data_IF_783176569538
#
_entry.id   IF_783176569538
#
_cell.length_a   1.000
_cell.length_b   1.000
_cell.length_c   1.000
_cell.angle_alpha   90.00
_cell.angle_beta   90.00
_cell.angle_gamma   90.00
#
_symmetry.space_group_name_H-M   'P 1'
#
loop_
_entity.id
_entity.type
_entity.pdbx_description
1 polymer ?
#
# COMPACT_ATOMS: atom_id res chain seq x y z
N UNK A 1 10.38 -7.49 -12.27
CA UNK A 1 10.63 -8.48 -11.08
C UNK A 1 10.39 -9.94 -12.39
N UNK A 2 10.87 -9.64 -13.37
CA UNK A 2 11.27 -11.03 -14.17
C UNK A 2 9.91 -12.13 -14.21
N UNK A 3 8.99 -11.67 -14.25
CA UNK A 3 7.82 -12.14 -14.65
C UNK A 3 6.95 -11.94 -16.14
N UNK A 4 7.38 -12.71 -16.87
CA UNK A 4 7.06 -12.74 -18.36
C UNK A 4 6.67 -12.99 -19.01
N UNK A 5 6.78 -14.54 -18.63
CA UNK A 5 6.05 -15.58 -19.28
C UNK A 5 4.33 -15.67 -19.00
N UNK A 6 3.79 -15.32 -18.20
CA UNK A 6 2.74 -15.30 -18.07
C UNK A 6 1.23 -14.37 -19.48
N UNK A 7 2.50 -13.60 -19.28
CA UNK A 7 1.97 -12.53 -20.38
C UNK A 7 1.95 -13.01 -21.74
N UNK A 8 2.98 -13.80 -21.87
CA UNK A 8 3.58 -14.22 -23.26
C UNK A 8 2.85 -15.29 -23.97
N UNK A 9 1.56 -15.20 -24.91
CA UNK A 9 0.65 -16.49 -25.79
C UNK A 9 1.25 -17.47 -25.77
N UNK A 10 2.53 -17.49 -26.37
CA UNK A 10 3.37 -18.47 -26.19
C UNK A 10 4.47 -19.41 -25.57
N UNK A 11 4.50 -18.64 -24.42
CA UNK A 11 5.46 -19.23 -23.05
C UNK A 11 4.33 -19.47 -21.86
N UNK A 12 3.30 -18.76 -21.73
CA UNK A 12 2.29 -18.88 -20.45
C UNK A 12 2.13 -20.77 -20.68
N UNK A 13 2.21 -20.86 -19.45
CA UNK A 13 2.04 -22.50 -18.97
C UNK A 13 0.63 -22.15 -17.77
N UNK A 14 -0.18 -22.67 -18.10
CA UNK A 14 -1.70 -22.36 -16.99
C UNK A 14 -2.18 -23.70 -16.79
N UNK A 15 -1.86 -25.13 -17.43
CA UNK A 15 -2.10 -26.06 -17.19
C UNK A 15 -2.33 -26.64 -15.80
N UNK A 16 -1.57 -26.11 -14.85
CA UNK A 16 -2.58 -26.37 -13.16
C UNK A 16 -3.61 -25.94 -13.12
N UNK A 17 -4.02 -24.88 -14.10
CA UNK A 17 -5.27 -24.45 -13.71
C UNK A 17 -6.65 -24.95 -14.79
N UNK A 18 -5.88 -25.56 -16.11
CA UNK A 18 -6.95 -25.41 -17.06
C UNK A 18 -6.13 -26.46 -18.17
N UNK A 19 -6.98 -27.28 -18.98
CA UNK A 19 -6.55 -28.40 -20.18
C UNK A 19 -6.09 -27.07 -21.30
N UNK A 20 -6.92 -26.30 -21.08
CA UNK A 20 -6.92 -24.95 -22.69
C UNK A 20 -5.99 -24.55 -23.13
N UNK A 21 -5.66 -24.56 -24.15
CA UNK A 21 -4.93 -24.05 -25.06
C UNK A 21 -4.85 -22.43 -25.05
N UNK A 22 -3.44 -21.67 -25.28
CA UNK A 22 -3.47 -20.26 -25.56
C UNK A 22 -4.07 -19.65 -24.30
N UNK A 23 -4.05 -19.95 -23.23
CA UNK A 23 -4.23 -19.06 -22.11
C UNK A 23 -3.38 -18.54 -21.36
N UNK A 24 -3.65 -17.21 -21.58
CA UNK A 24 -2.52 -16.19 -20.58
C UNK A 24 -2.93 -14.91 -20.02
N UNK A 25 -1.93 -14.66 -19.66
CA UNK A 25 -2.62 -13.10 -18.70
C UNK A 25 -2.44 -11.89 -19.58
N UNK A 26 -3.60 -11.20 -19.70
CA UNK A 26 -4.19 -9.93 -20.64
C UNK A 26 -3.62 -8.99 -19.46
N UNK A 27 -4.05 -8.71 -18.94
CA UNK A 27 -3.54 -7.69 -17.93
C UNK A 27 -3.99 -8.32 -16.26
N UNK A 28 -3.03 -7.66 -15.14
CA UNK A 28 -3.25 -7.21 -13.77
C UNK A 28 -3.69 -6.23 -13.70
N UNK A 29 -4.83 -6.04 -12.91
CA UNK A 29 -5.53 -4.81 -12.64
C UNK A 29 -5.36 -4.56 -10.57
N UNK A 30 -5.24 -3.90 -10.32
CA UNK A 30 -5.13 -4.02 -8.83
C UNK A 30 -5.60 -1.90 -8.53
N UNK A 31 -7.07 -1.70 -7.93
CA UNK A 31 -7.48 -0.54 -7.19
C UNK A 31 -7.23 -1.01 -6.11
N UNK A 32 -7.23 0.28 -5.14
CA UNK A 32 -6.79 0.91 -3.89
C UNK A 32 -7.27 2.14 -3.72
N UNK A 33 -8.21 2.04 -2.72
CA UNK A 33 -8.57 3.58 -2.07
C UNK A 33 -8.28 3.70 -0.58
N UNK A 34 -7.27 4.50 -0.57
CA UNK A 34 -7.79 5.10 0.84
C UNK A 34 -7.68 6.53 1.40
N UNK A 35 -8.71 6.41 2.48
CA UNK A 35 -8.74 7.33 3.07
C UNK A 35 -8.29 7.31 4.67
N UNK A 36 -7.88 8.35 4.92
CA UNK A 36 -6.87 8.57 6.35
C UNK A 36 -7.84 10.22 6.74
N UNK A 37 -8.26 9.53 8.11
CA UNK A 37 -8.80 10.84 8.65
C UNK A 37 -8.83 10.66 10.15
N UNK A 38 -8.48 11.91 10.77
CA UNK A 38 -8.62 12.04 12.26
C UNK A 38 -9.63 12.22 12.85
N UNK A 39 -9.44 11.05 13.81
CA UNK A 39 -10.62 10.53 14.77
C UNK A 39 -9.74 11.71 16.19
N UNK A 40 -11.05 11.71 17.02
CA UNK A 40 -10.67 12.32 18.19
C UNK A 40 -10.21 11.09 19.05
N UNK A 41 -8.89 10.44 19.16
CA UNK A 41 -9.33 9.60 20.31
C UNK A 41 -9.15 10.57 21.59
N UNK A 42 -9.56 9.90 22.64
CA UNK A 42 -9.60 10.41 24.15
C UNK A 42 -8.08 10.44 24.88
N UNK A 43 -7.69 9.37 24.25
CA UNK A 43 -6.08 8.82 24.46
C UNK A 43 -5.22 9.87 24.27
N UNK A 44 -5.12 10.59 23.14
CA UNK A 44 -4.61 11.85 22.76
C UNK A 44 -4.39 12.83 24.39
N UNK A 45 -5.67 13.24 25.12
CA UNK A 45 -5.47 14.13 26.42
C UNK A 45 -4.35 13.17 27.12
N UNK A 46 -3.50 12.56 26.80
CA UNK A 46 -2.41 12.30 27.75
C UNK A 46 -2.00 13.48 28.13
N UNK A 47 -1.86 12.83 29.82
CA UNK A 47 -1.53 13.94 30.99
C UNK A 47 -0.19 14.02 30.64
N UNK A 48 0.55 15.12 30.07
CA UNK A 48 1.84 15.27 29.75
C UNK A 48 2.60 15.85 31.35
N UNK A 49 3.20 15.09 31.78
CA UNK A 49 3.38 15.02 33.36
C UNK A 49 4.80 15.93 32.70
N UNK A 50 5.03 16.76 34.17
CA UNK A 50 6.22 17.56 33.78
C UNK A 50 7.65 16.29 32.97
N UNK A 51 7.88 17.44 31.70
CA UNK A 51 9.63 16.50 31.22
C UNK A 51 9.13 15.74 30.10
N UNK A 52 8.05 15.95 29.04
CA UNK A 52 8.69 15.79 27.92
C UNK A 52 8.29 16.59 26.47
N UNK A 53 9.36 17.51 26.29
CA UNK A 53 8.77 18.25 25.08
C UNK A 53 8.46 17.41 23.95
N UNK A 54 7.44 17.52 23.34
CA UNK A 54 6.86 16.94 22.18
C UNK A 54 8.08 17.02 21.45
N UNK A 55 8.66 16.19 20.81
CA UNK A 55 9.07 16.31 18.61
C UNK A 55 8.19 16.78 18.18
N UNK A 56 7.93 17.74 17.52
CA UNK A 56 7.06 18.13 16.33
C UNK A 56 7.70 17.50 15.00
N UNK A 57 7.05 16.42 14.10
CA UNK A 57 7.26 16.07 13.23
C UNK A 57 6.26 16.89 12.49
N UNK A 58 6.80 17.62 11.42
CA UNK A 58 6.15 18.34 10.07
C UNK A 58 6.21 17.44 8.72
N UNK A 59 5.51 16.95 8.07
CA UNK A 59 4.95 16.24 6.98
C UNK A 59 4.41 17.22 5.59
N UNK A 60 5.20 17.79 5.37
CA UNK A 60 4.57 18.85 4.13
C UNK A 60 5.41 18.77 3.48
N UNK A 61 6.32 17.78 3.08
CA UNK A 61 6.49 17.56 1.44
C UNK A 61 6.72 16.10 1.16
N UNK A 62 7.15 15.75 0.02
CA UNK A 62 6.62 13.91 -0.07
C UNK A 62 7.15 12.86 0.72
N UNK A 63 6.50 11.47 0.97
CA UNK A 63 6.79 10.81 1.86
C UNK A 63 6.12 9.47 1.12
N UNK A 64 6.79 8.23 2.33
CA UNK A 64 6.32 7.19 1.98
C UNK A 64 5.12 7.07 3.26
N UNK A 65 4.47 5.83 3.19
CA UNK A 65 3.77 5.26 4.27
C UNK A 65 3.41 3.59 3.73
N UNK A 66 3.22 3.15 5.17
CA UNK A 66 3.02 1.79 5.00
C UNK A 66 2.04 1.35 6.44
N UNK A 67 1.17 0.23 6.05
CA UNK A 67 0.02 0.22 6.79
C UNK A 67 0.68 -1.64 7.11
N UNK A 68 0.88 -1.47 8.29
CA UNK A 68 1.85 -3.35 8.91
C UNK A 68 0.85 -3.52 9.64
N UNK A 69 0.77 -4.78 9.65
CA UNK A 69 0.11 -5.95 10.28
C UNK A 69 1.61 -6.43 11.14
N UNK A 70 1.39 -5.88 12.92
CA UNK A 70 2.42 -6.09 13.98
C UNK A 70 2.80 -7.06 14.21
N UNK A 71 1.51 -8.28 14.35
CA UNK A 71 1.87 -9.76 14.56
C UNK A 71 2.48 -10.57 13.75
N UNK A 72 2.13 -10.33 12.30
CA UNK A 72 3.12 -11.30 11.66
C UNK A 72 4.24 -10.21 10.51
N UNK A 73 4.37 -9.08 11.06
CA UNK A 73 5.65 -8.30 10.40
C UNK A 73 5.37 -8.04 8.78
N UNK A 74 4.15 -7.85 8.25
CA UNK A 74 3.86 -7.72 6.85
C UNK A 74 3.59 -6.45 6.34
N UNK A 75 3.78 -5.80 5.78
CA UNK A 75 3.69 -4.44 5.05
C UNK A 75 2.04 -5.11 4.40
N UNK A 76 1.05 -4.36 4.86
CA UNK A 76 -0.38 -4.70 4.39
C UNK A 76 -0.32 -3.84 3.01
N UNK A 77 0.06 -2.83 2.72
CA UNK A 77 -0.15 -1.31 2.19
C UNK A 77 0.91 -0.93 2.28
N UNK A 78 1.85 -0.55 0.81
CA UNK A 78 2.70 0.63 0.95
C UNK A 78 2.07 1.63 0.25
N UNK A 79 2.46 2.97 0.45
CA UNK A 79 2.38 4.16 -0.79
C UNK A 79 3.38 5.24 -0.51
N UNK A 80 3.02 5.97 -1.28
CA UNK A 80 3.85 7.65 -1.64
C UNK A 80 2.57 8.70 -1.49
N UNK A 81 2.51 9.44 -0.69
CA UNK A 81 1.95 10.59 -1.21
C UNK A 81 2.96 11.74 -1.72
N UNK A 82 2.91 12.04 -3.18
CA UNK A 82 3.53 13.15 -3.88
C UNK A 82 2.82 14.80 -3.40
N UNK A 83 1.53 14.72 -3.70
CA UNK A 83 0.41 16.20 -3.68
C UNK A 83 -0.71 15.32 -2.75
N UNK A 84 -1.17 15.83 -1.33
CA UNK A 84 -2.50 16.06 -0.54
C UNK A 84 -3.17 16.16 -1.53
N UNK A 85 -3.44 17.51 -2.66
CA UNK A 85 -4.62 17.51 -3.04
C UNK A 85 -4.75 17.27 -4.15
N UNK A 86 -3.78 16.20 -4.91
CA UNK A 86 -4.07 15.58 -5.76
C UNK A 86 -4.60 14.47 -5.44
N UNK A 87 -5.64 13.56 -5.51
CA UNK A 87 -6.04 12.10 -5.34
C UNK A 87 -5.54 11.08 -5.96
N UNK A 88 -5.41 11.44 -7.00
CA UNK A 88 -4.62 10.14 -8.29
C UNK A 88 -3.86 9.46 -7.64
N UNK A 89 -3.62 8.78 -7.12
CA UNK A 89 -2.58 7.42 -6.78
C UNK A 89 -2.45 7.03 -8.39
N UNK A 90 -0.88 6.95 -8.40
CA UNK A 90 -0.27 6.93 -9.67
C UNK A 90 1.16 5.89 -9.42
#
# INVERSE_FOLDING_TARGET
>A
MGICDVFEPNRADFRPMTDEKGVYVRHIEQSIDVTIRTHPINQLKRNYGAQTKPIQISVNHPFLFFIVDRDLDVAVMSGRILNPLNVRIQ
#
